data_IF_617077071186
#
_entry.id   IF_617077071186
#
_cell.length_a   1.000
_cell.length_b   1.000
_cell.length_c   1.000
_cell.angle_alpha   90.00
_cell.angle_beta   90.00
_cell.angle_gamma   90.00
#
_symmetry.space_group_name_H-M   'P 1'
#
loop_
_entity.id
_entity.type
_entity.pdbx_description
1 polymer ?
#
# COMPACT_ATOMS: atom_id res chain seq x y z
N UNK A 1 -28.50 8.87 46.70
CA UNK A 1 -26.92 8.92 46.42
C UNK A 1 -26.11 9.68 45.98
N UNK A 2 -25.48 10.43 46.63
CA UNK A 2 -24.34 11.19 45.85
C UNK A 2 -23.61 10.75 44.59
N UNK A 3 -23.19 11.53 43.71
CA UNK A 3 -21.88 11.57 42.62
C UNK A 3 -21.17 10.88 43.37
N UNK A 4 -20.61 11.19 44.71
CA UNK A 4 -19.44 11.07 45.08
C UNK A 4 -19.62 9.58 45.47
N UNK A 5 -20.19 9.26 46.26
CA UNK A 5 -20.80 7.37 46.46
C UNK A 5 -21.08 6.53 45.69
N UNK A 6 -21.89 7.28 44.36
CA UNK A 6 -21.95 6.45 43.18
C UNK A 6 -20.68 6.00 42.71
N UNK A 7 -19.43 7.25 42.23
CA UNK A 7 -18.48 6.88 41.51
C UNK A 7 -17.86 5.62 42.71
N UNK A 8 -17.51 5.66 44.09
CA UNK A 8 -16.65 5.24 45.10
C UNK A 8 -17.41 3.50 45.25
N UNK A 9 -18.85 3.23 44.92
CA UNK A 9 -19.59 2.09 44.68
C UNK A 9 -19.03 1.50 43.46
N UNK A 10 -19.09 2.53 42.00
CA UNK A 10 -18.79 1.29 41.25
C UNK A 10 -17.52 1.14 40.99
N UNK A 11 -16.64 1.78 41.51
CA UNK A 11 -15.13 1.96 41.52
C UNK A 11 -14.89 0.00 42.03
N UNK A 12 -15.54 0.32 43.43
CA UNK A 12 -15.13 -0.63 44.36
C UNK A 12 -16.11 -2.40 43.77
N UNK A 13 -16.48 -2.14 42.38
CA UNK A 13 -17.46 -3.42 41.56
C UNK A 13 -16.53 -3.85 40.62
N UNK A 14 -16.02 -2.42 39.95
CA UNK A 14 -14.84 -2.59 39.07
C UNK A 14 -13.70 -3.11 39.49
N UNK A 15 -13.03 -2.84 40.50
CA UNK A 15 -12.13 -3.26 40.96
C UNK A 15 -12.58 -4.76 41.19
N UNK A 16 -13.30 -5.77 41.87
CA UNK A 16 -13.83 -6.69 42.03
C UNK A 16 -14.03 -7.35 40.69
N UNK A 17 -14.77 -6.83 39.67
CA UNK A 17 -14.99 -7.25 38.47
C UNK A 17 -13.51 -7.61 37.87
N UNK A 18 -12.30 -6.79 37.96
CA UNK A 18 -11.17 -6.80 37.33
C UNK A 18 -10.33 -8.25 37.94
N UNK A 19 -10.36 -7.68 39.14
CA UNK A 19 -9.71 -9.02 40.07
C UNK A 19 -10.34 -10.46 39.73
N UNK A 20 -11.85 -10.47 39.40
CA UNK A 20 -11.55 -12.01 39.02
C UNK A 20 -11.30 -12.21 38.01
N UNK A 21 -11.57 -11.63 37.07
CA UNK A 21 -11.10 -11.49 35.20
C UNK A 21 -9.06 -11.74 35.38
N UNK A 22 -8.30 -11.15 36.42
CA UNK A 22 -6.97 -11.41 36.06
C UNK A 22 -6.60 -12.88 36.87
N UNK A 23 -7.63 -13.11 37.99
CA UNK A 23 -7.72 -14.37 38.35
C UNK A 23 -8.30 -15.90 37.26
N UNK A 24 -8.86 -15.49 36.49
CA UNK A 24 -8.93 -16.10 35.36
C UNK A 24 -8.36 -16.32 34.62
N UNK A 25 -7.86 -15.42 33.79
CA UNK A 25 -6.88 -15.21 33.20
C UNK A 25 -5.34 -16.03 33.38
N UNK A 26 -5.10 -15.69 34.99
CA UNK A 26 -4.03 -16.51 35.49
C UNK A 26 -3.83 -17.63 35.51
N UNK A 27 -5.21 -18.42 35.29
CA UNK A 27 -5.21 -19.91 35.10
C UNK A 27 -5.44 -20.22 33.79
N UNK A 28 -5.52 -19.58 33.10
CA UNK A 28 -5.43 -20.42 31.26
C UNK A 28 -4.62 -20.41 30.51
N UNK A 29 -4.38 -21.89 29.95
CA UNK A 29 -2.98 -21.87 29.14
C UNK A 29 -2.64 -20.39 27.84
N UNK A 30 -1.36 -20.31 27.67
CA UNK A 30 -1.16 -19.34 26.79
C UNK A 30 -1.92 -19.49 25.62
N UNK A 31 -1.87 -20.15 24.82
CA UNK A 31 -3.09 -20.72 23.95
C UNK A 31 -4.37 -20.18 23.98
N UNK A 32 -4.98 -19.82 24.70
CA UNK A 32 -6.27 -19.56 25.34
C UNK A 32 -6.40 -17.90 25.45
N UNK A 33 -5.41 -17.69 26.47
CA UNK A 33 -4.90 -16.22 26.14
C UNK A 33 -4.36 -15.69 25.00
N UNK A 34 -4.33 -16.11 24.29
CA UNK A 34 -4.14 -15.11 22.55
C UNK A 34 -5.29 -15.43 22.03
N UNK A 35 -6.20 -16.26 21.97
CA UNK A 35 -7.59 -16.15 21.66
C UNK A 35 -8.53 -15.04 22.45
N UNK A 36 -8.16 -14.80 23.65
CA UNK A 36 -8.41 -13.87 24.11
C UNK A 36 -8.08 -12.57 24.06
N UNK A 37 -7.30 -12.17 23.28
CA UNK A 37 -6.66 -10.85 23.40
C UNK A 37 -7.08 -9.68 23.60
N UNK A 38 -8.11 -10.08 22.35
CA UNK A 38 -9.05 -8.69 22.18
C UNK A 38 -10.41 -8.73 23.59
N UNK A 39 -10.74 -9.13 24.01
CA UNK A 39 -11.40 -9.78 25.18
C UNK A 39 -10.39 -9.19 26.22
N UNK A 40 -9.69 -9.07 26.29
CA UNK A 40 -8.76 -8.56 27.79
C UNK A 40 -8.35 -7.65 27.49
N UNK A 41 -7.78 -6.77 26.00
CA UNK A 41 -7.61 -5.41 25.66
C UNK A 41 -8.52 -4.55 26.25
N UNK A 42 -9.76 -5.23 25.49
CA UNK A 42 -11.00 -4.43 25.98
C UNK A 42 -11.68 -4.40 27.48
N UNK A 43 -11.32 -5.44 27.86
CA UNK A 43 -11.78 -5.33 29.44
C UNK A 43 -10.61 -4.34 30.54
N UNK A 44 -9.35 -4.63 30.13
CA UNK A 44 -8.25 -3.53 30.18
C UNK A 44 -8.40 -1.35 29.67
N UNK A 45 -9.19 -1.43 29.00
CA UNK A 45 -9.35 0.02 28.13
C UNK A 45 -10.64 0.31 29.31
N UNK A 46 -11.68 -0.55 29.12
CA UNK A 46 -12.83 0.03 29.36
C UNK A 46 -12.43 -0.23 30.93
N UNK A 47 -12.22 -0.65 31.99
CA UNK A 47 -11.64 -0.64 33.11
C UNK A 47 -10.67 0.52 33.32
N UNK A 48 -9.85 1.09 32.75
CA UNK A 48 -9.09 1.92 32.88
C UNK A 48 -9.71 3.57 32.68
N UNK A 49 -10.38 3.43 31.76
CA UNK A 49 -11.44 4.80 31.19
C UNK A 49 -12.37 4.58 32.81
N UNK A 50 -13.33 3.91 33.00
CA UNK A 50 -14.47 3.99 33.93
C UNK A 50 -13.70 4.33 35.64
N UNK A 51 -12.82 3.90 35.66
CA UNK A 51 -11.84 4.22 36.77
C UNK A 51 -11.07 5.12 36.97
N UNK A 52 -10.95 5.84 36.09
CA UNK A 52 -9.79 6.97 35.79
C UNK A 52 -10.48 8.60 35.32
N UNK A 53 -12.11 8.41 35.14
CA UNK A 53 -12.96 9.35 34.44
C UNK A 53 -14.48 9.49 35.64
N UNK A 54 -14.95 10.88 36.19
CA UNK A 54 -15.94 10.87 36.08
C UNK A 54 -17.07 11.17 35.12
N UNK A 55 -17.82 10.14 35.52
CA UNK A 55 -18.82 10.15 34.10
C UNK A 55 -19.92 10.72 35.01
N UNK A 56 -21.43 11.11 33.75
CA UNK A 56 -22.82 11.80 34.36
C UNK A 56 -23.37 10.73 35.41
N UNK A 57 -24.20 11.15 36.01
CA UNK A 57 -24.83 10.37 37.58
C UNK A 57 -25.52 9.61 36.83
N UNK A 58 -26.07 9.46 35.51
CA UNK A 58 -27.14 8.89 34.69
C UNK A 58 -26.57 7.26 34.45
N UNK A 59 -25.44 8.03 34.02
CA UNK A 59 -24.52 6.65 33.25
C UNK A 59 -24.05 5.66 34.35
N UNK A 60 -23.49 6.12 35.53
CA UNK A 60 -23.05 5.82 36.95
C UNK A 60 -24.41 5.04 37.39
N UNK A 61 -25.56 5.66 37.64
CA UNK A 61 -26.74 4.83 38.38
C UNK A 61 -26.99 3.63 37.51
N UNK A 62 -27.17 3.46 36.14
CA UNK A 62 -27.15 2.68 34.87
C UNK A 62 -26.32 1.31 35.09
N UNK A 63 -24.66 1.59 34.97
CA UNK A 63 -23.78 0.80 35.44
C UNK A 63 -23.89 -0.03 36.64
N UNK A 64 -24.35 0.99 37.83
CA UNK A 64 -24.26 -0.02 39.07
C UNK A 64 -26.04 -0.69 39.61
N UNK A 65 -26.81 -1.17 38.65
CA UNK A 65 -27.49 -1.98 38.08
C UNK A 65 -27.26 -3.19 38.17
N UNK A 66 -26.05 -3.57 37.13
CA UNK A 66 -25.41 -4.71 36.96
C UNK A 66 -24.30 -5.42 38.31
N UNK A 67 -24.48 -6.36 37.96
CA UNK A 67 -23.27 -7.23 38.68
C UNK A 67 -22.28 -7.45 38.62
N UNK A 68 -22.05 -7.33 37.22
CA UNK A 68 -20.68 -7.12 36.41
C UNK A 68 -20.50 -6.13 35.71
N UNK A 69 -20.82 -4.30 35.95
CA UNK A 69 -20.56 -3.49 35.10
C UNK A 69 -19.56 -3.30 33.84
N UNK A 70 -18.81 -4.15 34.90
CA UNK A 70 -17.07 -4.05 33.31
C UNK A 70 -17.33 -4.51 32.23
N UNK A 71 -18.62 -6.13 32.62
CA UNK A 71 -18.74 -7.28 31.73
C UNK A 71 -19.45 -6.64 30.81
N UNK A 72 -20.72 -5.78 30.46
CA UNK A 72 -21.33 -5.00 30.27
C UNK A 72 -21.01 -4.29 29.31
N UNK A 73 -19.99 -3.18 29.29
CA UNK A 73 -19.37 -2.24 29.16
C UNK A 73 -18.72 -2.97 28.24
N UNK A 74 -17.56 -3.64 28.36
CA UNK A 74 -16.51 -4.47 27.70
C UNK A 74 -17.48 -5.05 26.25
N UNK A 75 -18.43 -5.70 26.75
CA UNK A 75 -19.48 -6.69 25.62
C UNK A 75 -19.53 -5.74 24.37
N UNK A 76 -20.12 -4.68 24.97
CA UNK A 76 -20.68 -3.19 23.93
C UNK A 76 -19.71 -2.34 23.29
N UNK A 77 -18.21 -2.40 24.27
CA UNK A 77 -17.05 -1.90 23.24
C UNK A 77 -16.72 -2.87 21.84
N UNK A 78 -16.65 -4.01 22.45
CA UNK A 78 -16.17 -4.75 21.29
C UNK A 78 -17.24 -4.69 20.07
N UNK A 79 -18.48 -5.12 20.48
CA UNK A 79 -19.09 -4.62 19.53
C UNK A 79 -19.07 -3.60 18.70
N UNK A 80 -18.80 -2.62 19.17
CA UNK A 80 -18.85 -0.78 18.54
C UNK A 80 -17.44 -0.60 17.74
N UNK A 81 -16.59 -1.72 18.17
CA UNK A 81 -15.27 -1.67 17.92
C UNK A 81 -14.80 -2.81 16.20
N UNK A 82 -15.88 -3.84 16.13
CA UNK A 82 -16.85 -4.77 15.10
C UNK A 82 -16.39 -4.03 13.80
N UNK A 83 -15.66 -3.65 12.73
CA UNK A 83 -16.10 -3.08 12.05
C UNK A 83 -15.15 -3.82 10.60
N UNK A 84 -15.89 -4.17 9.58
CA UNK A 84 -15.31 -4.74 8.39
C UNK A 84 -14.28 -3.75 8.05
N UNK A 85 -13.20 -4.24 8.09
CA UNK A 85 -11.96 -3.35 7.35
C UNK A 85 -11.10 -3.65 6.07
N UNK A 86 -12.12 -4.86 5.63
CA UNK A 86 -11.19 -5.60 4.08
C UNK A 86 -10.95 -4.06 3.25
N UNK A 87 -11.89 -2.93 2.98
CA UNK A 87 -11.63 -2.42 1.82
C UNK A 87 -10.23 -1.37 2.43
N UNK A 88 -9.89 -0.99 3.67
CA UNK A 88 -8.97 -0.74 4.45
C UNK A 88 -7.74 -1.40 4.22
N UNK A 89 -7.70 -2.83 4.45
CA UNK A 89 -6.28 -3.60 3.95
C UNK A 89 -6.56 -3.67 2.12
N UNK A 90 -7.57 -3.55 1.98
CA UNK A 90 -7.13 -3.90 0.43
C UNK A 90 -6.54 -2.31 -0.49
N UNK A 91 -6.53 -1.25 0.50
CA UNK A 91 -6.23 0.00 0.24
C UNK A 91 -4.56 -0.11 0.81
N UNK A 92 -4.28 -0.59 1.96
CA UNK A 92 -2.69 -0.50 2.49
C UNK A 92 -2.29 -1.41 1.32
N UNK A 93 -2.81 -2.82 0.85
CA UNK A 93 -1.63 -3.49 -0.07
C UNK A 93 -1.43 -2.81 -0.95
N UNK A 94 -2.91 -1.95 -1.73
CA UNK A 94 -2.53 -1.27 -3.14
C UNK A 94 -1.56 -0.49 -2.99
N UNK A 95 -1.46 0.37 -1.51
CA UNK A 95 -0.45 1.82 -1.68
C UNK A 95 1.23 0.83 -1.27
N UNK A 96 1.36 -0.49 -1.00
CA UNK A 96 2.54 -0.89 -0.47
C UNK A 96 3.29 -1.26 -1.87
N UNK A 97 2.14 -2.05 -2.66
CA UNK A 97 2.52 -2.43 -3.62
C UNK A 97 2.75 -1.24 -4.89
N UNK A 98 2.04 -0.13 -4.77
CA UNK A 98 1.98 0.97 -5.60
C UNK A 98 3.30 2.05 -5.75
N UNK A 99 3.44 2.44 -4.37
CA UNK A 99 4.65 2.84 -3.78
C UNK A 99 5.92 2.05 -4.12
N UNK A 100 6.03 1.03 -3.81
CA UNK A 100 7.25 0.22 -3.44
C UNK A 100 8.10 0.38 -2.67
N UNK A 101 7.95 1.05 -1.87
CA UNK A 101 8.93 1.99 -0.90
C UNK A 101 9.01 0.83 0.23
N UNK A 102 8.52 -0.48 0.33
CA UNK A 102 8.73 -1.61 1.57
C UNK A 102 9.58 -2.29 0.59
N UNK A 103 10.14 -2.36 -0.43
CA UNK A 103 11.07 -3.27 -1.05
C UNK A 103 12.95 -2.92 -0.59
N UNK A 104 12.62 -1.48 -0.26
CA UNK A 104 13.62 -0.81 -0.23
C UNK A 104 13.86 -1.11 1.65
N UNK A 105 13.28 -1.05 2.26
CA UNK A 105 13.39 -0.74 3.76
C UNK A 105 13.06 -2.29 4.62
N UNK A 106 12.82 -3.36 3.71
CA UNK A 106 12.44 -4.69 4.62
C UNK A 106 12.86 -5.82 3.96
N UNK A 107 14.10 -6.47 4.18
CA UNK A 107 14.35 -7.69 3.48
C UNK A 107 13.71 -8.23 2.42
N UNK A 108 14.33 -8.43 1.16
CA UNK A 108 13.42 -9.49 0.21
C UNK A 108 14.43 -10.75 0.28
N UNK A 109 12.87 -12.05 0.11
CA UNK A 109 13.34 -12.99 -0.63
C UNK A 109 13.85 -13.07 -1.55
N UNK A 110 15.41 -13.38 -1.74
CA UNK A 110 15.65 -13.59 -3.05
C UNK A 110 15.38 -14.47 -4.17
N UNK A 111 14.46 -15.13 -3.47
CA UNK A 111 13.44 -16.34 -4.58
C UNK A 111 12.74 -15.76 -5.50
N UNK A 112 12.38 -14.63 -4.45
CA UNK A 112 10.95 -13.92 -5.06
C UNK A 112 11.16 -12.49 -4.99
N UNK A 113 12.56 -12.21 -5.11
CA UNK A 113 12.87 -10.74 -5.19
C UNK A 113 13.16 -9.96 -7.05
N UNK A 114 12.07 -8.98 -7.57
CA UNK A 114 11.97 -8.65 -8.35
C UNK A 114 13.33 -8.98 -9.16
N UNK A 115 13.34 -9.55 -10.56
CA UNK A 115 14.46 -9.04 -11.34
C UNK A 115 14.40 -7.94 -11.50
N UNK A 116 15.80 -7.24 -11.49
CA UNK A 116 16.22 -6.11 -10.91
C UNK A 116 15.72 -5.59 -12.52
N UNK A 117 15.13 -4.13 -12.10
CA UNK A 117 15.02 -3.35 -14.18
C UNK A 117 16.10 -3.34 -14.56
N UNK A 118 17.45 -3.44 -13.83
CA UNK A 118 19.12 -3.38 -14.27
C UNK A 118 19.06 -4.56 -15.35
N UNK A 119 18.28 -5.65 -14.73
CA UNK A 119 18.82 -6.99 -15.64
C UNK A 119 18.15 -7.24 -16.61
N UNK A 120 17.31 -6.73 -17.45
CA UNK A 120 17.11 -6.74 -18.68
C UNK A 120 16.21 -5.66 -19.33
N UNK A 121 17.05 -4.07 -19.28
CA UNK A 121 16.87 -2.94 -19.72
C UNK A 121 16.30 -3.76 -21.37
N UNK A 122 15.22 -4.05 -21.62
CA UNK A 122 14.99 -4.39 -23.14
C UNK A 122 14.62 -3.13 -23.88
N UNK A 123 14.96 -2.77 -24.94
CA UNK A 123 14.81 -1.95 -25.86
C UNK A 123 13.16 -2.52 -26.73
N UNK A 124 12.85 -1.32 -27.19
CA UNK A 124 11.62 -1.54 -28.35
C UNK A 124 12.29 -2.26 -29.13
N UNK A 125 12.92 -1.94 -30.13
CA UNK A 125 13.65 -3.17 -30.91
C UNK A 125 14.01 -4.84 -30.82
N UNK A 126 14.60 -4.71 -29.25
CA UNK A 126 14.74 -6.10 -28.91
C UNK A 126 13.10 -6.74 -28.51
N UNK A 127 12.47 -6.35 -28.14
CA UNK A 127 10.92 -6.52 -27.63
C UNK A 127 10.59 -6.98 -28.36
N UNK A 128 10.33 -6.38 -30.19
CA UNK A 128 9.53 -6.55 -31.22
C UNK A 128 10.42 -7.65 -32.05
N UNK A 129 11.64 -7.70 -32.23
CA UNK A 129 12.37 -9.17 -31.88
C UNK A 129 12.27 -10.29 -31.62
N UNK A 130 11.45 -10.09 -30.03
CA UNK A 130 11.55 -11.63 -29.40
C UNK A 130 9.72 -11.69 -29.49
N UNK A 131 9.04 -10.60 -30.19
CA UNK A 131 7.64 -11.02 -30.53
C UNK A 131 7.02 -10.69 -31.99
N UNK A 132 7.72 -11.22 -32.84
CA UNK A 132 7.72 -10.83 -34.20
C UNK A 132 6.41 -11.31 -34.95
N UNK A 133 5.40 -11.76 -34.55
CA UNK A 133 3.88 -12.05 -34.90
C UNK A 133 2.96 -11.45 -34.29
N UNK A 134 3.60 -10.45 -32.90
CA UNK A 134 2.75 -9.91 -31.89
C UNK A 134 1.93 -8.08 -32.56
N UNK A 135 0.86 -7.77 -32.06
CA UNK A 135 0.73 -6.19 -31.84
C UNK A 135 1.03 -5.52 -30.99
N UNK A 136 1.28 -4.22 -30.76
CA UNK A 136 1.60 -3.40 -30.04
C UNK A 136 0.76 -1.91 -29.50
N UNK A 137 0.48 -2.14 -29.05
CA UNK A 137 -0.30 -0.29 -27.91
C UNK A 137 0.71 0.35 -27.16
N UNK A 138 1.56 1.34 -27.77
CA UNK A 138 2.27 1.67 -27.07
C UNK A 138 2.36 3.07 -26.86
N UNK A 139 2.02 2.98 -25.19
CA UNK A 139 2.36 4.67 -24.66
C UNK A 139 3.99 4.74 -25.03
N UNK A 140 4.26 5.81 -25.51
CA UNK A 140 6.11 6.65 -25.43
C UNK A 140 5.51 8.02 -24.95
N UNK A 141 7.02 8.53 -25.06
CA UNK A 141 7.16 9.94 -24.75
C UNK A 141 6.33 10.84 -25.99
N UNK A 142 6.54 10.74 -26.95
CA UNK A 142 5.93 11.32 -28.14
C UNK A 142 4.42 10.90 -28.42
N UNK A 143 3.46 10.20 -27.53
CA UNK A 143 2.12 10.06 -27.37
C UNK A 143 2.03 8.45 -27.71
N UNK A 144 0.79 8.36 -28.38
CA UNK A 144 0.59 6.58 -29.04
C UNK A 144 1.20 6.49 -30.02
N UNK A 145 1.51 5.23 -30.51
CA UNK A 145 1.98 4.34 -31.10
C UNK A 145 1.27 3.03 -31.24
N UNK A 146 0.95 2.43 -32.42
CA UNK A 146 0.46 1.49 -32.45
C UNK A 146 1.37 0.72 -33.68
N UNK A 147 1.47 -0.76 -33.59
CA UNK A 147 2.40 -1.25 -34.19
C UNK A 147 1.56 -2.52 -34.31
N UNK A 148 1.15 -3.15 -35.74
CA UNK A 148 1.10 -4.67 -36.40
C UNK A 148 2.09 -5.12 -36.17
N UNK A 149 2.36 -6.53 -36.61
CA UNK A 149 3.35 -7.14 -37.09
C UNK A 149 3.85 -6.62 -37.99
N UNK A 150 3.28 -6.47 -39.65
CA UNK A 150 3.86 -5.56 -40.53
C UNK A 150 4.30 -4.40 -40.58
N UNK A 151 3.72 -3.21 -39.11
CA UNK A 151 4.32 -2.21 -39.00
C UNK A 151 5.70 -1.78 -38.03
N UNK A 152 5.36 -3.09 -37.51
CA UNK A 152 6.29 -3.38 -36.42
C UNK A 152 7.73 -4.06 -37.65
N UNK A 153 7.65 -4.51 -38.25
CA UNK A 153 8.85 -5.47 -39.60
C UNK A 153 9.11 -4.19 -40.75
N UNK A 154 8.54 -2.92 -40.77
CA UNK A 154 8.91 -1.76 -41.53
C UNK A 154 9.61 -1.17 -40.59
N UNK A 155 9.61 -0.51 -39.29
CA UNK A 155 9.86 0.15 -37.92
C UNK A 155 11.52 -0.75 -37.83
N UNK A 156 11.10 -1.86 -37.80
CA UNK A 156 12.47 -2.83 -37.68
C UNK A 156 13.89 -2.82 -38.97
N UNK A 157 13.12 -2.68 -40.22
CA UNK A 157 13.37 -2.22 -41.48
C UNK A 157 14.27 -0.77 -41.49
N UNK A 158 13.82 0.18 -40.85
CA UNK A 158 14.51 1.52 -40.40
C UNK A 158 13.49 2.30 -41.03
N UNK A 159 12.21 1.99 -40.99
CA UNK A 159 10.96 3.07 -41.91
C UNK A 159 10.04 3.77 -40.63
N UNK A 160 10.12 5.11 -41.09
CA UNK A 160 9.10 5.71 -39.71
C UNK A 160 7.70 5.16 -39.42
N UNK A 161 6.90 4.97 -38.51
CA UNK A 161 5.53 4.55 -38.33
C UNK A 161 4.68 6.01 -37.76
N UNK A 162 3.12 5.70 -37.56
CA UNK A 162 2.64 7.04 -37.26
C UNK A 162 2.29 6.99 -35.61
N UNK A 163 2.90 7.69 -35.07
CA UNK A 163 2.46 8.17 -33.85
C UNK A 163 1.83 9.21 -33.40
N UNK A 164 0.72 9.68 -32.50
CA UNK A 164 -0.06 10.33 -32.42
C UNK A 164 -0.12 10.86 -30.74
N UNK A 165 -0.46 12.22 -30.31
CA UNK A 165 -0.73 12.42 -28.89
C UNK A 165 -2.49 12.44 -27.90
N UNK A 166 -3.26 11.54 -28.77
CA UNK A 166 -4.26 10.64 -28.72
C UNK A 166 -5.49 10.66 -29.21
N UNK A 167 -5.08 11.34 -30.07
CA UNK A 167 -6.16 11.66 -31.58
C UNK A 167 -5.71 11.75 -32.69
N UNK A 168 -6.17 10.50 -33.01
CA UNK A 168 -5.33 10.33 -34.86
C UNK A 168 -5.22 11.27 -35.57
N UNK A 169 -6.06 12.32 -36.06
CA UNK A 169 -6.54 13.59 -36.83
C UNK A 169 -5.02 14.51 -36.60
N UNK A 170 -3.87 14.04 -35.16
CA UNK A 170 -3.06 15.09 -35.24
C UNK A 170 -1.48 14.24 -35.44
N UNK A 171 -2.09 12.70 -36.52
CA UNK A 171 -0.81 11.86 -36.21
C UNK A 171 0.54 12.65 -36.93
N UNK A 172 1.42 12.10 -36.65
CA UNK A 172 3.20 12.43 -37.28
C UNK A 172 4.03 11.13 -37.35
N UNK A 173 4.67 11.37 -38.67
CA UNK A 173 6.11 10.11 -38.70
C UNK A 173 6.95 9.96 -37.16
N UNK A 174 6.61 8.83 -36.54
CA UNK A 174 7.79 8.67 -35.75
C UNK A 174 9.41 7.97 -36.01
N UNK A 175 10.04 8.68 -36.15
CA UNK A 175 11.34 8.05 -36.83
C UNK A 175 11.76 6.57 -36.26
N UNK A 176 12.12 5.56 -37.51
CA UNK A 176 12.58 4.38 -36.67
C UNK A 176 13.92 4.35 -35.32
N UNK A 177 14.19 4.89 -35.29
CA UNK A 177 15.28 4.95 -35.00
C UNK A 177 14.93 5.92 -33.08
N UNK A 178 13.97 6.77 -33.23
CA UNK A 178 13.50 7.65 -32.30
C UNK A 178 12.85 6.17 -31.32
N UNK A 179 12.08 5.59 -31.80
CA UNK A 179 11.21 4.38 -31.05
C UNK A 179 11.78 3.07 -31.04
N UNK A 180 12.75 2.76 -31.58
CA UNK A 180 13.72 1.55 -31.65
C UNK A 180 14.79 1.87 -30.22
N UNK A 181 15.12 3.05 -30.33
CA UNK A 181 16.28 2.98 -28.83
C UNK A 181 15.72 3.40 -27.74
N UNK A 182 14.25 3.62 -27.45
CA UNK A 182 13.39 3.63 -26.20
C UNK A 182 13.33 2.25 -25.37
N UNK A 183 13.77 2.99 -24.34
CA UNK A 183 13.68 1.52 -22.84
C UNK A 183 12.28 1.10 -22.65
N UNK A 184 11.92 -0.28 -22.67
CA UNK A 184 10.76 -0.65 -22.01
C UNK A 184 10.40 -0.82 -20.54
N UNK A 185 9.69 0.15 -20.16
CA UNK A 185 9.36 0.20 -18.68
C UNK A 185 8.18 -0.96 -18.19
N UNK A 186 7.04 -0.88 -19.16
CA UNK A 186 6.52 -1.83 -18.35
C UNK A 186 5.60 -2.62 -19.76
N UNK A 187 5.54 -3.84 -19.63
CA UNK A 187 5.15 -4.63 -20.92
C UNK A 187 3.90 -5.59 -20.39
N UNK A 188 2.46 -5.23 -20.91
CA UNK A 188 1.68 -6.48 -20.22
C UNK A 188 1.12 -6.96 -21.48
N UNK A 189 0.65 -8.63 -21.75
CA UNK A 189 0.20 -9.49 -22.61
C UNK A 189 -1.34 -8.82 -22.33
N UNK A 190 -2.28 -8.84 -23.10
CA UNK A 190 -4.07 -8.52 -22.84
C UNK A 190 -4.00 -8.44 -23.96
N UNK A 191 -5.58 -9.15 -24.40
CA UNK A 191 -6.93 -9.37 -25.28
C UNK A 191 -5.92 -9.35 -26.93
N UNK A 192 -4.93 -10.30 -26.87
CA UNK A 192 -4.14 -10.18 -28.30
C UNK A 192 -2.95 -9.71 -28.73
N UNK A 193 -3.02 -8.14 -28.25
CA UNK A 193 -1.84 -7.22 -28.01
C UNK A 193 -1.01 -7.04 -26.73
N UNK A 194 0.40 -6.58 -26.99
CA UNK A 194 1.42 -6.13 -25.99
C UNK A 194 0.69 -4.79 -25.62
N UNK A 195 0.32 -4.12 -24.20
CA UNK A 195 0.49 -3.01 -23.80
C UNK A 195 1.82 -2.38 -23.35
N UNK A 196 2.41 -1.35 -23.97
CA UNK A 196 3.81 -1.02 -23.40
C UNK A 196 3.48 0.32 -23.31
N UNK A 197 4.57 0.58 -22.21
CA UNK A 197 4.98 2.15 -21.65
C UNK A 197 6.53 1.70 -21.96
N UNK A 198 7.16 3.05 -22.93
CA UNK A 198 8.48 3.30 -22.73
C UNK A 198 8.73 4.27 -22.59
N UNK A 199 10.17 4.67 -22.26
CA UNK A 199 10.92 5.95 -22.54
C UNK A 199 11.76 6.10 -22.71
N UNK A 200 12.73 7.24 -22.95
CA UNK A 200 13.42 7.26 -23.84
C UNK A 200 14.82 6.96 -22.88
N UNK A 201 16.06 6.19 -23.53
CA UNK A 201 17.41 5.95 -23.01
C UNK A 201 17.93 7.47 -22.63
N UNK A 202 17.86 7.28 -21.30
CA UNK A 202 18.32 8.56 -20.90
C UNK A 202 20.36 7.74 -20.79
N UNK A 203 20.82 8.42 -21.36
CA UNK A 203 22.51 7.84 -21.07
C UNK A 203 22.58 8.72 -20.04
N UNK A 204 23.23 8.55 -18.82
CA UNK A 204 23.80 8.99 -17.73
C UNK A 204 24.28 10.31 -17.71
N UNK A 205 23.81 11.82 -17.46
CA UNK A 205 24.79 12.63 -17.42
C UNK A 205 26.31 12.54 -16.90
N UNK A 206 27.37 12.50 -17.80
CA UNK A 206 28.17 12.40 -17.39
C UNK A 206 28.17 14.32 -16.15
N UNK A 207 28.69 13.53 -15.40
CA UNK A 207 28.87 14.78 -14.11
C UNK A 207 29.75 15.62 -14.37
N UNK A 208 29.24 16.63 -14.58
CA UNK A 208 29.97 18.08 -14.60
C UNK A 208 30.86 18.22 -14.07
N UNK A 209 32.36 18.45 -13.95
CA UNK A 209 33.22 18.71 -12.59
C UNK A 209 32.95 19.72 -12.14
N UNK A 210 32.49 19.77 -10.98
CA UNK A 210 32.07 21.40 -10.03
C UNK A 210 33.85 22.28 -10.46
N UNK A 211 33.51 23.50 -11.40
CA UNK A 211 33.94 24.89 -11.45
C UNK A 211 34.72 25.06 -9.82
N UNK A 212 36.25 24.63 -9.28
CA UNK A 212 36.92 25.29 -8.56
C UNK A 212 36.72 27.06 -8.26
N UNK A 213 35.98 27.61 -7.43
CA UNK A 213 36.27 28.99 -7.24
C UNK A 213 36.98 28.98 -5.72
N UNK A 214 38.19 29.43 -6.20
CA UNK A 214 38.93 30.29 -5.06
C UNK A 214 38.50 31.44 -5.08
N UNK A 215 38.48 31.99 -3.63
CA UNK A 215 38.37 33.63 -3.12
C UNK A 215 39.37 33.15 -1.61
N UNK A 216 40.60 34.27 -1.87
CA UNK A 216 41.01 34.48 -1.20
C UNK A 216 40.53 35.88 -0.38
N UNK A 217 40.29 35.87 1.35
CA UNK A 217 39.89 36.30 1.92
C UNK A 217 40.97 37.54 2.31
N UNK A 218 40.83 38.92 1.81
CA UNK A 218 41.83 39.79 2.47
C UNK A 218 41.30 40.59 3.92
#
# INVERSE_FOLDING_TARGET
>A
MTEKEMMELLRKKLDRNMALYQREWQQKPASELVEMANEIAAAKFVYGELSGSSYSPEYMEYLLRFENPLEVVKDQWISEQTVDFSEELNHALWTLWDKGDAESEYAMDPEYAPVSAEEERVTVREFIERHPDATFDMMTPGGYVYLTPETAQLLLSGQSVKGNPGSSEYARDVPAKELLDQEICTADFSKGAWHVLSDHNYEPRQEQTPFEQGVTMC
#
